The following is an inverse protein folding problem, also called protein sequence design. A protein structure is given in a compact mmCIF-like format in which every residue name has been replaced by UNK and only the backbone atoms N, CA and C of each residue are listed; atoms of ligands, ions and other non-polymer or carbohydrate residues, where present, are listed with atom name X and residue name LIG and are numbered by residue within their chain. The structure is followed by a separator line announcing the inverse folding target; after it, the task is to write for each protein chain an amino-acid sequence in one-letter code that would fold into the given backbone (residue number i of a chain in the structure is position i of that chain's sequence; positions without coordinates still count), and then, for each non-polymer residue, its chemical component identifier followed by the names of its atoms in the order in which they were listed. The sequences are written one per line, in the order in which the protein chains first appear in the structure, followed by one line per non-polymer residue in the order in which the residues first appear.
data_IF_765358121299
#
_entry.id   IF_765358121299
#
_cell.length_a   1.000
_cell.length_b   1.000
_cell.length_c   1.000
_cell.angle_alpha   90.00
_cell.angle_beta   90.00
_cell.angle_gamma   90.00
#
_symmetry.space_group_name_H-M   'P 1'
#
loop_
_entity.id
_entity.type
_entity.pdbx_description
1 polymer ?
#
# COMPACT_ATOMS: atom_id res chain seq x y z
N UNK A 1 40.78 6.47 10.75
CA UNK A 1 39.81 5.95 11.29
C UNK A 1 39.02 7.45 10.59
N UNK A 2 38.70 7.41 9.02
CA UNK A 2 38.18 7.74 7.51
C UNK A 2 36.39 8.32 7.59
N UNK A 3 36.13 9.49 7.77
CA UNK A 3 34.81 9.79 8.31
C UNK A 3 33.56 9.69 7.26
N UNK A 4 33.14 8.18 7.42
CA UNK A 4 32.02 7.61 6.14
C UNK A 4 30.85 8.44 6.16
N UNK A 5 30.48 9.42 7.50
CA UNK A 5 29.59 10.41 7.63
C UNK A 5 29.60 11.43 6.34
N UNK A 6 30.53 12.49 6.65
CA UNK A 6 31.29 13.63 6.10
C UNK A 6 30.75 13.36 4.41
N UNK A 7 31.11 11.61 4.00
CA UNK A 7 30.71 11.70 2.55
C UNK A 7 29.40 11.59 2.50
N UNK A 8 28.58 10.66 3.04
CA UNK A 8 26.90 11.03 2.87
C UNK A 8 26.62 12.21 3.42
N UNK A 9 26.63 13.09 4.07
CA UNK A 9 26.04 14.00 4.08
C UNK A 9 26.11 15.37 2.70
N UNK A 10 27.56 15.11 2.57
CA UNK A 10 27.52 15.94 0.92
C UNK A 10 27.32 15.31 -0.48
N UNK A 11 26.75 13.98 -0.67
CA UNK A 11 26.25 13.48 -1.31
C UNK A 11 24.04 13.95 -1.05
N UNK A 12 23.95 13.79 0.53
CA UNK A 12 22.61 14.06 0.04
C UNK A 12 22.59 15.75 0.00
N UNK A 13 23.46 16.44 0.57
CA UNK A 13 23.37 18.11 0.21
C UNK A 13 23.61 17.87 -1.30
N UNK A 14 24.05 16.88 -2.24
CA UNK A 14 24.18 17.39 -3.34
C UNK A 14 22.60 17.13 -4.49
N UNK A 15 22.08 15.84 -3.63
CA UNK A 15 21.33 15.11 -4.44
C UNK A 15 20.07 15.98 -3.91
N UNK A 16 19.35 16.80 -3.15
CA UNK A 16 18.98 17.75 -2.84
C UNK A 16 18.90 19.16 -4.13
N UNK A 17 20.26 19.62 -4.14
CA UNK A 17 20.64 20.55 -4.98
C UNK A 17 20.45 20.23 -5.92
N UNK A 18 20.63 19.55 -6.70
CA UNK A 18 20.10 19.25 -8.36
C UNK A 18 18.88 18.85 -8.60
N UNK A 19 17.91 19.16 -7.42
CA UNK A 19 16.41 18.60 -7.68
C UNK A 19 16.11 17.15 -7.62
N UNK A 20 16.55 16.75 -7.43
CA UNK A 20 16.58 14.90 -7.40
C UNK A 20 15.45 14.56 -5.70
N UNK A 21 15.61 15.25 -4.97
CA UNK A 21 15.35 14.95 -3.92
C UNK A 21 13.14 14.87 -3.59
N UNK A 22 12.72 14.90 -4.43
CA UNK A 22 11.31 14.84 -4.56
C UNK A 22 11.33 13.15 -5.61
N UNK A 23 12.17 12.82 -6.67
CA UNK A 23 11.95 12.13 -7.62
C UNK A 23 12.79 10.99 -6.94
N UNK A 24 13.44 10.59 -5.75
CA UNK A 24 13.39 9.64 -4.73
C UNK A 24 12.44 9.35 -4.21
N UNK A 25 11.62 10.01 -3.43
CA UNK A 25 10.89 9.50 -2.77
C UNK A 25 9.37 8.80 -3.32
N UNK A 26 9.22 8.97 -4.59
CA UNK A 26 8.65 8.33 -5.20
C UNK A 26 8.79 6.87 -5.47
N UNK A 27 9.95 6.71 -6.02
CA UNK A 27 10.44 5.68 -6.14
C UNK A 27 10.69 4.24 -4.92
N UNK A 28 10.71 5.06 -3.21
CA UNK A 28 10.28 4.35 -2.66
C UNK A 28 9.24 3.51 -1.64
N UNK A 29 8.43 4.57 -2.47
CA UNK A 29 7.21 4.38 -1.46
C UNK A 29 5.89 3.66 -2.30
N UNK A 30 6.59 2.68 -3.44
CA UNK A 30 5.34 1.56 -3.74
C UNK A 30 4.49 0.85 -2.90
N UNK A 31 3.41 1.01 -3.03
CA UNK A 31 2.16 0.03 -1.92
C UNK A 31 2.06 0.80 -0.63
N UNK A 32 2.01 2.02 -0.25
CA UNK A 32 1.84 2.61 0.62
C UNK A 32 0.10 3.39 0.30
N UNK A 33 -0.98 3.30 1.77
CA UNK A 33 -1.98 3.93 1.69
C UNK A 33 -1.26 5.30 1.98
N UNK A 34 -1.57 6.25 1.27
CA UNK A 34 -2.05 8.07 2.38
C UNK A 34 -3.74 7.81 2.87
N UNK A 35 -3.30 8.23 3.96
CA UNK A 35 -4.45 7.95 4.96
C UNK A 35 -5.47 9.64 4.79
N UNK A 36 -4.34 10.75 4.68
CA UNK A 36 -5.44 12.06 4.59
C UNK A 36 -5.98 12.01 2.68
N UNK A 37 -5.55 11.43 1.82
CA UNK A 37 -6.40 11.31 0.71
C UNK A 37 -6.55 10.25 0.53
N UNK A 38 -6.53 9.25 0.82
CA UNK A 38 -7.30 7.66 0.68
C UNK A 38 -6.60 7.16 -0.50
N UNK A 39 -5.76 7.10 -0.96
CA UNK A 39 -5.04 6.89 -2.20
C UNK A 39 -3.73 5.89 -1.98
N UNK A 40 -3.85 4.56 -3.15
CA UNK A 40 -2.77 4.28 -3.10
C UNK A 40 -1.30 4.44 -4.38
N UNK A 41 -0.41 4.86 -4.02
CA UNK A 41 0.52 4.82 -5.04
C UNK A 41 0.80 3.10 -5.43
N UNK A 42 1.18 2.70 -6.68
CA UNK A 42 1.26 1.30 -6.75
C UNK A 42 1.70 1.02 -8.30
N UNK A 43 3.48 0.97 -8.80
CA UNK A 43 3.58 0.88 -9.63
C UNK A 43 3.69 2.13 -10.62
N UNK A 44 3.45 3.29 -9.66
CA UNK A 44 3.46 4.73 -10.94
C UNK A 44 2.33 5.18 -10.59
N UNK A 45 1.15 4.21 -10.43
CA UNK A 45 0.17 4.14 -10.42
C UNK A 45 -0.90 5.11 -9.56
N UNK A 46 -1.71 6.07 -9.35
CA UNK A 46 -2.59 6.50 -7.89
C UNK A 46 -3.81 5.73 -8.16
N UNK A 47 -4.17 4.88 -7.24
CA UNK A 47 -5.60 4.15 -7.30
C UNK A 47 -6.38 5.27 -6.34
N UNK A 48 -7.83 5.85 -6.58
CA UNK A 48 -8.39 6.57 -5.49
C UNK A 48 -8.55 5.56 -4.53
N UNK A 49 -9.66 6.83 -3.50
CA UNK A 49 -9.96 6.16 -2.44
C UNK A 49 -11.36 5.19 -2.93
N UNK A 50 -12.04 5.72 -3.73
CA UNK A 50 -13.42 4.92 -4.27
C UNK A 50 -12.94 3.71 -4.84
N UNK A 51 -11.82 3.74 -5.57
CA UNK A 51 -11.23 2.26 -6.27
C UNK A 51 -11.10 1.08 -4.93
N UNK A 52 -10.66 1.90 -4.05
CA UNK A 52 -10.00 0.68 -2.79
C UNK A 52 -11.02 0.73 -1.73
N UNK A 53 -11.92 1.40 -1.80
CA UNK A 53 -13.50 1.13 -1.09
C UNK A 53 -14.30 0.32 -2.06
N UNK A 54 -14.61 0.51 -2.85
CA UNK A 54 -14.56 -1.17 -3.94
C UNK A 54 -14.18 -1.95 -3.75
N UNK A 55 -12.85 -2.08 -3.89
CA UNK A 55 -12.12 -3.07 -3.81
C UNK A 55 -12.42 -4.04 -2.64
N UNK A 56 -12.93 -3.04 -2.02
CA UNK A 56 -12.97 -4.44 -0.06
C UNK A 56 -13.97 -4.74 -0.05
N UNK A 57 -15.14 -3.67 -0.64
CA UNK A 57 -16.45 -4.59 -0.87
C UNK A 57 -16.78 -5.00 -1.76
N UNK A 58 -16.26 -5.21 -3.03
CA UNK A 58 -16.13 -6.75 -4.12
C UNK A 58 -15.42 -7.78 -3.16
N UNK A 59 -14.70 -7.82 -2.87
CA UNK A 59 -13.95 -9.22 -1.76
C UNK A 59 -15.28 -9.25 -1.00
N UNK A 60 -15.04 -8.63 -0.40
CA UNK A 60 -16.18 -8.85 0.95
C UNK A 60 -17.23 -9.74 0.93
N UNK A 61 -18.05 -9.08 -0.72
CA UNK A 61 -19.19 -9.58 -0.77
C UNK A 61 -18.68 -11.15 -1.57
N UNK A 62 -17.52 -11.39 -2.10
CA UNK A 62 -17.29 -12.64 -2.97
C UNK A 62 -16.83 -13.93 -1.71
N UNK A 63 -16.43 -12.88 -0.68
CA UNK A 63 -16.40 -14.01 0.39
C UNK A 63 -17.40 -14.51 1.15
N UNK A 64 -17.92 -13.56 1.57
CA UNK A 64 -19.53 -14.14 1.56
C UNK A 64 -20.28 -14.67 0.99
N UNK A 65 -19.98 -14.69 -0.25
CA UNK A 65 -21.59 -15.43 -1.10
C UNK A 65 -20.37 -17.44 -1.04
N UNK A 66 -19.23 -17.27 -1.00
CA UNK A 66 -19.00 -18.45 -1.26
C UNK A 66 -18.35 -19.32 0.25
N UNK A 67 -18.36 -18.52 1.48
CA UNK A 67 -18.31 -18.86 2.93
C UNK A 67 -19.61 -19.58 3.40
N UNK A 68 -21.14 -19.30 2.89
CA UNK A 68 -21.87 -19.95 2.79
C UNK A 68 -22.01 -21.58 2.09
N UNK A 69 -20.93 -21.62 1.09
CA UNK A 69 -21.60 -23.00 0.64
C UNK A 69 -20.35 -23.99 1.55
N UNK A 70 -21.33 -25.34 1.66
CA UNK A 70 -20.47 -26.48 1.60
C UNK A 70 -19.86 -27.25 0.68
N UNK A 71 -19.13 -26.29 -0.21
CA UNK A 71 -18.04 -26.89 -1.28
C UNK A 71 -16.97 -26.76 -0.84
N UNK A 72 -15.51 -27.46 -1.18
CA UNK A 72 -14.51 -27.85 -0.80
C UNK A 72 -13.70 -26.92 -1.46
N UNK A 73 -13.85 -26.29 -2.94
CA UNK A 73 -13.63 -25.76 -4.21
C UNK A 73 -14.04 -24.51 -3.11
N UNK A 74 -15.07 -23.92 -3.19
CA UNK A 74 -15.94 -22.98 -2.69
C UNK A 74 -15.00 -22.23 -1.06
N UNK A 75 -14.86 -23.15 -0.50
CA UNK A 75 -14.40 -22.54 0.86
C UNK A 75 -12.39 -22.12 0.89
N UNK A 76 -12.03 -23.26 -0.25
CA UNK A 76 -10.48 -22.68 -0.78
C UNK A 76 -10.67 -21.49 -1.48
N UNK A 77 -11.27 -21.09 -2.23
CA UNK A 77 -11.59 -19.35 -2.64
C UNK A 77 -12.45 -18.48 -1.85
N UNK A 78 -13.26 -18.86 -0.94
CA UNK A 78 -13.71 -17.98 0.02
C UNK A 78 -12.39 -17.86 0.63
N UNK A 79 -10.82 -18.55 1.11
CA UNK A 79 -10.31 -18.30 1.92
C UNK A 79 -9.33 -17.22 1.31
N UNK A 80 -9.52 -17.42 -0.12
CA UNK A 80 -8.34 -16.01 -0.71
C UNK A 80 -8.74 -14.91 -0.76
N UNK A 81 -10.16 -14.82 -0.92
CA UNK A 81 -10.98 -13.49 -0.78
C UNK A 81 -11.13 -12.76 0.60
N UNK A 82 -10.59 -14.03 1.57
CA UNK A 82 -10.45 -13.57 2.99
C UNK A 82 -9.82 -12.99 2.78
N UNK A 83 -8.28 -13.30 2.53
CA UNK A 83 -6.94 -12.37 2.42
C UNK A 83 -6.51 -11.23 1.91
N UNK A 84 -7.77 -11.42 1.25
CA UNK A 84 -7.35 -9.96 0.31
C UNK A 84 -8.21 -8.85 0.71
N UNK A 85 -9.44 -9.48 0.88
CA UNK A 85 -10.39 -8.42 2.15
C UNK A 85 -9.61 -7.51 3.08
N UNK A 86 -9.04 -8.07 4.30
CA UNK A 86 -8.02 -8.38 5.37
C UNK A 86 -6.63 -7.58 4.82
N UNK A 87 -6.11 -7.79 3.59
CA UNK A 87 -4.48 -6.87 3.36
C UNK A 87 -5.16 -5.66 3.14
N UNK A 88 -6.60 -5.11 2.37
CA UNK A 88 -6.85 -4.02 2.14
C UNK A 88 -7.28 -3.42 3.64
N UNK A 89 -8.18 -4.12 4.39
CA UNK A 89 -8.31 -3.64 5.62
C UNK A 89 -6.96 -2.70 6.22
N UNK A 90 -5.90 -3.71 6.56
CA UNK A 90 -5.02 -3.27 7.66
C UNK A 90 -4.00 -2.26 6.84
N UNK A 91 -4.03 -2.12 5.67
CA UNK A 91 -3.93 -1.04 4.70
C UNK A 91 -4.70 0.16 4.53
N UNK A 92 -5.34 0.04 5.07
CA UNK A 92 -6.39 1.83 5.36
C UNK A 92 -5.80 1.46 6.83
N UNK A 93 -6.07 1.09 7.95
CA UNK A 93 -6.22 0.87 9.38
C UNK A 93 -4.43 1.48 9.59
N UNK A 94 -3.50 0.11 9.11
CA UNK A 94 -1.96 1.39 9.20
C UNK A 94 -2.17 2.32 8.68
N UNK A 95 -2.30 3.14 8.02
CA UNK A 95 -2.46 4.77 7.51
C UNK A 95 -3.22 5.70 8.36
N UNK A 96 -4.02 5.31 9.29
CA UNK A 96 -5.00 5.90 10.59
C UNK A 96 -3.80 5.60 11.92
N UNK A 97 -3.24 4.82 11.46
CA UNK A 97 -2.33 4.84 13.61
C UNK A 97 -0.90 5.87 13.38
N UNK A 98 -0.96 6.52 12.54
CA UNK A 98 0.27 7.43 12.88
C UNK A 98 0.07 8.46 12.99
N UNK A 99 -1.07 9.19 13.47
CA UNK A 99 -1.52 10.40 14.36
C UNK A 99 -1.32 10.67 16.03
#
# INVERSE_FOLDING_TARGET
MADNKGREALIHSLAQSMGMGDAQKFKTTTGRYNSETGTIMSNGRVISSATVIQAKNYFTSQYNKLAEMDDEGAKQMATLYEVAKEAIGIMIDSGKGNE
#
